data_IF_737067494799
#
_entry.id   IF_737067494799
#
_cell.length_a   1.000
_cell.length_b   1.000
_cell.length_c   1.000
_cell.angle_alpha   90.00
_cell.angle_beta   90.00
_cell.angle_gamma   90.00
#
_symmetry.space_group_name_H-M   'P 1'
#
loop_
_entity.id
_entity.type
_entity.pdbx_description
1 polymer ?
#
# COMPACT_ATOMS: atom_id res chain seq x y z
N UNK A 1 -12.27 -3.21 12.45
CA UNK A 1 -13.18 -2.88 11.06
C UNK A 1 -12.45 -1.29 10.05
N UNK A 2 -12.23 -2.01 9.03
CA UNK A 2 -12.41 -1.04 8.24
C UNK A 2 -13.06 0.07 7.90
N UNK A 3 -12.72 1.68 8.24
CA UNK A 3 -13.75 2.45 8.09
C UNK A 3 -14.36 2.51 6.27
N UNK A 4 -15.78 2.87 6.83
CA UNK A 4 -16.51 2.78 5.05
C UNK A 4 -15.86 3.58 4.13
N UNK A 5 -15.60 4.62 4.95
CA UNK A 5 -14.44 5.89 3.72
C UNK A 5 -13.28 5.28 3.03
N UNK A 6 -12.81 3.76 3.30
CA UNK A 6 -11.65 3.03 2.51
C UNK A 6 -12.21 2.91 1.01
N UNK A 7 -13.23 2.49 1.09
CA UNK A 7 -13.99 1.51 -0.08
C UNK A 7 -14.44 1.83 -1.13
N UNK A 8 -13.58 1.60 -2.58
CA UNK A 8 -13.66 2.23 -3.42
C UNK A 8 -12.70 1.93 -4.32
N UNK A 9 -12.86 2.66 -5.36
CA UNK A 9 -11.57 2.77 -6.28
C UNK A 9 -10.51 3.73 -6.10
N UNK A 10 -9.55 4.19 -5.86
CA UNK A 10 -8.64 4.89 -5.75
C UNK A 10 -7.18 4.68 -6.78
N UNK A 11 -7.16 6.10 -7.18
CA UNK A 11 -6.09 6.26 -8.41
C UNK A 11 -4.98 7.61 -7.36
N UNK A 12 -3.86 7.25 -7.64
CA UNK A 12 -2.71 7.94 -7.57
C UNK A 12 -3.08 9.16 -7.92
N UNK A 13 -2.33 10.46 -7.52
CA UNK A 13 -2.48 11.48 -7.83
C UNK A 13 -1.45 12.35 -7.78
N UNK A 14 -0.27 12.11 -6.56
CA UNK A 14 0.69 12.92 -6.34
C UNK A 14 1.24 11.73 -5.57
N UNK A 15 2.85 12.51 -5.23
CA UNK A 15 4.00 11.94 -3.97
C UNK A 15 4.37 13.08 -2.87
N UNK A 16 4.98 12.48 -1.82
CA UNK A 16 5.51 13.60 -1.39
C UNK A 16 6.81 12.84 -0.63
N UNK A 17 7.76 13.46 -1.47
CA UNK A 17 9.13 12.42 -0.90
C UNK A 17 9.38 11.36 -1.10
N UNK A 18 8.56 10.67 -2.49
CA UNK A 18 8.98 9.75 -3.18
C UNK A 18 10.39 9.00 -3.68
N UNK A 19 10.71 10.39 -4.11
CA UNK A 19 12.21 9.47 -4.86
C UNK A 19 13.15 9.59 -3.90
N UNK A 20 13.31 9.82 -2.79
CA UNK A 20 14.01 9.94 -1.44
C UNK A 20 14.39 8.78 -0.72
N UNK A 21 12.80 8.39 -0.37
CA UNK A 21 12.12 6.92 -0.09
C UNK A 21 12.65 5.97 -0.85
N UNK A 22 12.42 5.87 -1.72
CA UNK A 22 13.12 4.98 -2.98
C UNK A 22 14.62 4.52 -3.37
N UNK A 23 15.56 6.11 -3.09
CA UNK A 23 16.68 6.22 -3.08
C UNK A 23 16.65 5.25 -1.74
N UNK A 24 16.51 5.78 -0.94
CA UNK A 24 16.84 5.27 0.36
C UNK A 24 17.02 3.52 0.64
N UNK A 25 15.90 2.92 -0.12
CA UNK A 25 15.46 1.55 -0.09
C UNK A 25 16.69 0.81 -1.26
N UNK A 26 17.42 1.77 -1.71
CA UNK A 26 18.67 1.03 -2.54
C UNK A 26 17.85 0.95 -4.27
N UNK A 27 17.19 1.79 -4.48
CA UNK A 27 16.56 1.50 -5.74
C UNK A 27 17.27 2.42 -7.11
N UNK A 28 17.96 1.76 -8.00
CA UNK A 28 18.39 2.99 -8.74
C UNK A 28 17.52 3.67 -9.36
N UNK A 29 18.45 4.94 -9.94
CA UNK A 29 17.70 6.12 -10.96
C UNK A 29 16.71 5.86 -11.55
N UNK A 30 17.15 4.70 -12.32
CA UNK A 30 16.07 4.40 -14.01
C UNK A 30 15.03 4.16 -13.06
N UNK A 31 14.74 2.93 -12.12
CA UNK A 31 13.96 2.66 -12.04
C UNK A 31 12.79 3.14 -11.20
N UNK A 32 13.34 4.09 -10.46
CA UNK A 32 13.14 5.46 -9.25
C UNK A 32 12.13 6.16 -10.43
N UNK A 33 12.20 6.17 -11.53
CA UNK A 33 11.90 7.27 -12.43
C UNK A 33 10.85 6.64 -13.17
N UNK A 34 10.82 5.27 -13.42
CA UNK A 34 9.64 4.59 -13.93
C UNK A 34 8.66 4.49 -12.97
N UNK A 35 8.92 4.52 -11.22
CA UNK A 35 7.88 4.50 -10.59
C UNK A 35 7.57 5.74 -10.23
N UNK A 36 7.72 6.85 -10.75
CA UNK A 36 6.97 8.15 -10.22
C UNK A 36 6.51 8.44 -11.61
N UNK A 37 6.12 7.59 -12.57
CA UNK A 37 5.43 7.83 -13.92
C UNK A 37 4.38 7.09 -13.87
N UNK A 38 4.42 6.18 -12.98
CA UNK A 38 3.90 5.26 -13.53
C UNK A 38 2.43 5.52 -12.26
N UNK A 39 1.01 5.08 -12.97
CA UNK A 39 -0.09 5.54 -12.10
C UNK A 39 -0.51 4.26 -11.21
N UNK A 40 -0.47 4.08 -10.20
CA UNK A 40 -1.23 2.78 -9.08
C UNK A 40 -2.86 3.30 -8.59
N UNK A 41 -3.54 1.99 -9.17
CA UNK A 41 -5.04 1.85 -9.08
C UNK A 41 -5.25 1.16 -7.67
N UNK A 42 -5.73 1.47 -6.82
CA UNK A 42 -6.27 0.59 -5.49
C UNK A 42 -7.70 0.70 -5.53
N UNK A 43 -8.08 -0.55 -5.21
CA UNK A 43 -9.55 -1.23 -5.06
C UNK A 43 -9.76 -2.00 -3.67
N UNK A 44 -10.40 -1.47 -3.01
CA UNK A 44 -10.74 -1.11 -1.85
C UNK A 44 -12.23 -2.17 -1.29
N UNK A 45 -12.17 -3.47 -0.84
CA UNK A 45 -13.87 -4.11 -0.73
C UNK A 45 -13.87 -4.29 0.25
N UNK A 46 -15.20 -4.41 0.71
CA UNK A 46 -15.61 -4.94 1.51
C UNK A 46 -16.44 -6.70 1.15
N UNK A 47 -16.38 -7.83 1.27
CA UNK A 47 -16.69 -8.79 1.19
C UNK A 47 -18.12 -9.82 2.09
N UNK A 48 -17.87 -9.14 3.29
CA UNK A 48 -19.00 -9.13 4.38
C UNK A 48 -18.14 -10.30 5.16
N UNK A 49 -18.81 -9.98 6.43
CA UNK A 49 -18.30 -11.34 6.76
C UNK A 49 -17.02 -11.19 8.21
N UNK A 50 -16.70 -9.91 8.12
CA UNK A 50 -15.27 -9.41 8.21
C UNK A 50 -13.99 -9.60 7.22
N UNK A 51 -14.04 -10.05 6.47
CA UNK A 51 -13.25 -10.52 5.27
C UNK A 51 -13.23 -9.21 4.17
N UNK A 52 -12.18 -8.52 3.54
CA UNK A 52 -11.80 -7.76 3.06
C UNK A 52 -11.32 -8.45 1.18
N UNK A 53 -11.21 -6.97 0.91
CA UNK A 53 -10.42 -7.31 -0.58
C UNK A 53 -9.40 -6.12 -1.13
N UNK A 54 -8.33 -6.71 -1.10
CA UNK A 54 -7.38 -5.05 -1.75
C UNK A 54 -6.96 -5.67 -3.13
N UNK A 55 -7.09 -4.99 -4.48
CA UNK A 55 -6.56 -4.73 -5.62
C UNK A 55 -5.46 -3.72 -5.62
N UNK A 56 -4.36 -4.63 -6.26
CA UNK A 56 -3.59 -2.75 -7.06
C UNK A 56 -3.03 -3.43 -8.57
N UNK A 57 -3.66 -2.22 -8.98
CA UNK A 57 -3.28 -2.54 -11.03
C UNK A 57 -2.01 -1.19 -11.34
N UNK A 58 -1.55 -1.42 -12.05
CA UNK A 58 -0.43 -0.88 -13.17
C UNK A 58 -0.30 -1.39 -14.38
N UNK A 59 -0.32 -0.65 -15.15
CA UNK A 59 0.14 -0.84 -16.60
C UNK A 59 -0.59 -2.28 -17.25
N UNK A 60 -1.60 -2.72 -16.60
CA UNK A 60 -2.17 -3.54 -17.36
C UNK A 60 -2.15 -5.03 -16.34
N UNK A 61 -1.56 -4.65 -15.63
CA UNK A 61 -1.12 -5.77 -14.43
C UNK A 61 -1.78 -5.58 -13.08
N UNK A 62 -2.29 -6.79 -12.74
CA UNK A 62 -3.00 -6.61 -11.46
C UNK A 62 -3.00 -7.53 -10.13
N UNK A 63 -2.78 -7.41 -9.13
CA UNK A 63 -2.96 -8.00 -8.17
C UNK A 63 -3.69 -8.47 -6.69
N UNK A 64 -4.20 -9.02 -6.28
CA UNK A 64 -5.70 -9.07 -5.33
C UNK A 64 -5.44 -10.36 -4.69
N UNK A 65 -5.88 -9.73 -3.15
CA UNK A 65 -5.62 -10.62 -1.70
C UNK A 65 -6.82 -9.92 -1.27
N UNK A 66 -7.44 -11.27 -0.50
CA UNK A 66 -7.98 -11.66 0.53
C UNK A 66 -7.58 -11.34 1.80
N UNK A 67 -8.33 -10.81 3.20
CA UNK A 67 -7.59 -11.03 4.32
C UNK A 67 -8.88 -10.38 5.22
N UNK A 68 -8.18 -10.74 6.63
CA UNK A 68 -9.66 -10.38 7.42
C UNK A 68 -8.21 -9.54 8.91
N UNK A 69 -8.98 -8.47 9.32
CA UNK A 69 -7.70 -7.71 10.01
C UNK A 69 -7.67 -8.66 11.31
N UNK A 70 -6.28 -8.30 11.33
CA UNK A 70 -5.61 -8.74 12.65
C UNK A 70 -4.87 -10.55 12.47
N UNK A 71 -5.65 -10.93 11.29
CA UNK A 71 -5.08 -12.12 10.74
C UNK A 71 -4.06 -11.95 9.62
N UNK A 72 -2.74 -12.77 9.83
CA UNK A 72 -1.59 -12.77 8.90
C UNK A 72 -1.78 -13.87 7.43
N UNK A 73 -1.61 -13.39 6.27
CA UNK A 73 -1.77 -13.66 5.30
C UNK A 73 -0.26 -13.70 4.31
N UNK A 74 -0.11 -14.96 3.12
CA UNK A 74 0.75 -14.35 2.28
C UNK A 74 0.50 -14.22 1.26
N UNK A 75 1.60 -13.30 0.53
CA UNK A 75 1.07 -12.15 -1.07
C UNK A 75 2.85 -12.37 -1.60
N UNK A 76 2.07 -12.14 -3.01
CA UNK A 76 3.86 -11.87 -3.81
C UNK A 76 3.44 -10.63 -4.32
N UNK A 77 2.27 -10.08 -4.00
CA UNK A 77 1.97 -8.14 -4.98
C UNK A 77 2.14 -8.37 -6.64
N UNK A 78 2.56 -7.31 -6.12
CA UNK A 78 2.52 -7.33 -7.80
C UNK A 78 4.03 -6.94 -8.07
N UNK A 79 5.10 -7.05 -7.10
CA UNK A 79 6.46 -7.05 -7.73
C UNK A 79 6.96 -8.50 -7.61
N UNK A 80 5.98 -9.74 -7.22
CA UNK A 80 5.97 -11.14 -7.42
C UNK A 80 7.14 -11.44 -6.24
N UNK A 81 7.13 -10.83 -5.32
CA UNK A 81 8.17 -11.01 -4.18
C UNK A 81 7.29 -11.48 -2.69
N UNK A 82 7.45 -12.59 -2.58
CA UNK A 82 6.23 -13.28 -1.35
C UNK A 82 6.22 -12.90 0.10
N UNK A 83 5.61 -12.42 0.86
CA UNK A 83 6.15 -11.65 2.05
C UNK A 83 4.57 -12.37 2.95
N UNK A 84 4.96 -12.18 4.05
CA UNK A 84 3.91 -12.70 5.41
C UNK A 84 3.42 -10.45 5.45
N UNK A 85 1.93 -10.72 5.51
CA UNK A 85 1.34 -9.02 5.57
C UNK A 85 0.19 -9.13 6.91
N UNK A 86 0.59 -8.70 8.04
CA UNK A 86 -0.39 -8.54 9.21
C UNK A 86 -1.49 -7.51 9.25
N UNK A 87 -2.52 -7.37 8.73
CA UNK A 87 -3.49 -5.78 8.63
C UNK A 87 -3.74 -5.83 10.31
N UNK A 88 -3.64 -4.89 10.71
CA UNK A 88 -4.54 -4.07 11.74
C UNK A 88 -5.00 -2.90 11.61
N UNK A 89 -5.98 -2.37 12.41
CA UNK A 89 -6.41 -0.87 12.76
C UNK A 89 -6.30 -0.38 13.64
N UNK A 90 -5.66 0.76 13.74
CA UNK A 90 -5.40 1.81 14.65
C UNK A 90 -5.98 2.93 14.65
N UNK A 91 -6.93 3.12 15.44
CA UNK A 91 -7.68 4.13 15.51
C UNK A 91 -8.66 4.28 14.33
N UNK A 92 -8.42 5.23 13.38
CA UNK A 92 -8.99 4.90 11.73
C UNK A 92 -7.70 4.74 10.54
N UNK A 93 -6.82 4.36 11.08
CA UNK A 93 -5.27 3.99 10.07
C UNK A 93 -5.69 2.54 10.04
N UNK A 94 -5.18 2.04 8.74
CA UNK A 94 -5.01 0.76 8.40
C UNK A 94 -3.90 0.48 8.18
N UNK A 95 -2.72 -0.33 9.45
CA UNK A 95 -1.52 -0.46 9.28
C UNK A 95 -1.16 -1.67 8.48
N UNK A 96 -0.08 -1.77 7.66
CA UNK A 96 0.26 -3.23 7.38
C UNK A 96 1.75 -3.67 8.05
N UNK A 97 2.44 -4.94 8.45
CA UNK A 97 3.34 -4.89 8.11
C UNK A 97 4.06 -5.93 7.37
N UNK A 98 4.72 -5.87 6.73
CA UNK A 98 4.77 -7.19 5.64
C UNK A 98 6.18 -7.56 6.15
N UNK A 99 6.55 -8.59 6.17
CA UNK A 99 7.59 -9.71 6.26
C UNK A 99 8.18 -10.41 5.95
N UNK A 100 9.41 -10.23 5.11
CA UNK A 100 10.00 -10.92 3.60
C UNK A 100 10.79 -12.34 4.02
N UNK A 101 10.71 -12.91 3.95
CA UNK A 101 11.17 -14.15 4.30
C UNK A 101 13.24 -14.36 3.64
N UNK A 102 12.77 -13.89 2.61
CA UNK A 102 14.76 -13.11 2.25
C UNK A 102 15.03 -12.18 2.55
N UNK A 103 14.89 -11.42 3.41
CA UNK A 103 14.94 -9.77 3.49
C UNK A 103 15.43 -10.28 5.55
N UNK A 104 16.74 -9.56 5.45
CA UNK A 104 17.49 -9.51 6.94
C UNK A 104 16.40 -8.66 7.89
N UNK A 105 16.39 -7.23 6.95
CA UNK A 105 16.12 -6.07 7.54
C UNK A 105 14.55 -5.87 6.78
N UNK A 106 13.47 -5.86 7.64
CA UNK A 106 12.32 -6.23 7.30
C UNK A 106 12.13 -4.16 6.90
N UNK A 107 10.66 -4.14 6.08
CA UNK A 107 10.38 -2.63 5.54
C UNK A 107 9.64 -2.28 7.42
N UNK A 108 9.64 -0.58 7.20
CA UNK A 108 8.60 -0.47 8.27
C UNK A 108 7.30 -0.41 7.67
N UNK A 109 6.43 -0.22 8.54
CA UNK A 109 5.09 -0.82 8.58
C UNK A 109 4.42 0.84 7.67
N UNK A 110 3.59 0.25 6.86
CA UNK A 110 2.58 0.82 5.81
C UNK A 110 1.66 1.05 6.25
N UNK A 111 1.24 2.33 6.36
CA UNK A 111 -0.22 2.92 6.90
C UNK A 111 -1.14 3.65 5.46
N UNK A 112 -2.15 3.38 6.02
CA UNK A 112 -3.06 3.77 5.52
C UNK A 112 -4.59 4.78 5.56
N UNK A 113 -4.74 6.12 5.27
CA UNK A 113 -5.86 6.69 5.76
C UNK A 113 -6.75 7.37 4.88
N UNK A 114 -7.87 7.86 5.40
CA UNK A 114 -8.84 8.59 4.40
C UNK A 114 -8.51 9.84 4.98
N UNK A 115 -8.23 10.73 4.26
CA UNK A 115 -7.73 12.34 4.95
C UNK A 115 -8.66 13.51 3.98
N UNK A 116 -9.49 13.95 4.35
CA UNK A 116 -10.81 15.00 3.32
C UNK A 116 -11.00 14.25 2.14
N UNK A 117 -11.28 12.93 2.39
CA UNK A 117 -12.05 12.77 0.87
C UNK A 117 -10.61 11.94 -0.36
N UNK A 118 -9.34 11.97 0.54
CA UNK A 118 -7.99 10.96 -0.27
C UNK A 118 -7.81 10.23 0.59
N UNK A 119 -7.29 9.50 0.18
CA UNK A 119 -6.40 8.33 0.70
C UNK A 119 -5.06 8.25 0.54
N UNK A 120 -4.50 8.12 2.00
CA UNK A 120 -3.36 8.34 2.19
C UNK A 120 -2.30 7.36 2.71
N UNK A 121 -1.32 7.17 1.67
CA UNK A 121 -0.51 6.13 1.73
C UNK A 121 0.76 6.90 2.06
N UNK A 122 1.39 6.29 3.65
CA UNK A 122 2.23 6.71 4.21
C UNK A 122 3.54 5.18 4.41
N UNK A 123 4.31 5.90 4.04
CA UNK A 123 5.72 5.29 3.87
C UNK A 123 6.68 5.14 4.52
N UNK A 124 7.87 4.59 4.84
CA UNK A 124 8.91 4.79 5.52
C UNK A 124 9.87 4.60 5.63
N UNK A 125 11.35 4.50 5.96
CA UNK A 125 12.54 3.95 5.90
C UNK A 125 13.44 4.69 7.07
N UNK A 126 13.55 4.55 7.91
CA UNK A 126 13.61 4.87 9.13
C UNK A 126 13.27 6.57 9.23
N UNK A 127 14.21 7.46 8.89
CA UNK A 127 13.79 8.84 8.94
C UNK A 127 13.43 9.21 7.99
N UNK A 128 13.77 8.59 6.51
CA UNK A 128 13.13 9.11 5.41
C UNK A 128 11.91 8.77 5.09
N UNK A 129 10.67 9.79 5.38
CA UNK A 129 9.13 9.45 5.15
C UNK A 129 8.76 9.85 3.69
N UNK A 130 7.78 9.24 3.38
CA UNK A 130 6.98 9.45 1.87
C UNK A 130 5.20 9.49 2.27
N UNK A 131 4.98 10.28 1.27
CA UNK A 131 3.46 10.25 1.21
C UNK A 131 2.82 9.99 0.01
N UNK A 132 1.93 9.63 -0.42
CA UNK A 132 1.08 8.92 -1.78
C UNK A 132 -0.27 9.29 -1.20
N UNK A 133 -0.49 10.29 -2.51
CA UNK A 133 -1.88 10.62 -2.41
C UNK A 133 -3.07 10.09 -3.34
N UNK A 134 -4.02 9.55 -3.00
CA UNK A 134 -4.51 8.74 -3.91
C UNK A 134 -6.49 9.42 -4.25
N UNK A 135 -6.59 9.90 -5.15
CA UNK A 135 -7.89 10.33 -5.16
C UNK A 135 -9.14 9.45 -5.52
N UNK A 136 -10.29 9.37 -5.50
CA UNK A 136 -11.63 8.31 -5.79
C UNK A 136 -11.17 8.63 -7.07
N UNK A 137 -11.82 7.64 -7.64
CA UNK A 137 -12.22 7.47 -9.30
C UNK A 137 -13.59 6.91 -9.30
N UNK A 138 -14.29 7.88 -9.93
CA UNK A 138 -15.91 7.95 -9.85
C UNK A 138 -16.02 6.75 -11.25
#
# INVERSE_FOLDING_TARGET
>A
EIPLSFFGTWVSEKDDNMDAFLASKGINWLLRKAVLMTTLTIKISDLGGGRYQIEHSVMGKSAKWEFRIGEPYVTAGLENLERTVTPTIEGVTLVERHVYASKILQDDPIRYSVENGVLVQSLSNGAVKCKRYFKRKN
#
